data_IF_872758007685
#
_entry.id   IF_872758007685
#
_cell.length_a   1.000
_cell.length_b   1.000
_cell.length_c   1.000
_cell.angle_alpha   90.00
_cell.angle_beta   90.00
_cell.angle_gamma   90.00
#
_symmetry.space_group_name_H-M   'P 1'
#
loop_
_entity.id
_entity.type
_entity.pdbx_description
1 polymer ?
#
# COMPACT_ATOMS: atom_id res chain seq x y z
N UNK A 1 18.87 -22.00 16.59
CA UNK A 1 19.21 -20.75 16.84
C UNK A 1 18.05 -20.73 17.86
N UNK A 2 18.16 -20.21 19.31
CA UNK A 2 16.62 -19.82 19.66
C UNK A 2 16.11 -18.92 19.41
N UNK A 3 15.31 -19.75 18.89
CA UNK A 3 13.97 -18.37 18.46
C UNK A 3 13.96 -17.44 19.92
N UNK A 4 14.53 -16.23 20.13
CA UNK A 4 13.93 -15.19 21.16
C UNK A 4 13.10 -14.96 20.72
N UNK A 5 11.97 -14.71 21.91
CA UNK A 5 10.52 -13.95 21.82
C UNK A 5 10.53 -12.58 21.54
N UNK A 6 10.19 -12.27 20.75
CA UNK A 6 9.82 -11.05 20.88
C UNK A 6 9.68 -9.63 21.61
N UNK A 7 10.67 -9.02 21.90
CA UNK A 7 10.53 -8.04 23.27
C UNK A 7 9.61 -6.94 22.97
N UNK A 8 9.10 -6.49 21.90
CA UNK A 8 8.11 -5.36 21.39
C UNK A 8 7.72 -5.96 19.95
N UNK A 9 6.51 -5.04 19.84
CA UNK A 9 5.47 -4.99 18.61
C UNK A 9 6.35 -5.05 17.29
N UNK A 10 7.86 -4.20 16.88
CA UNK A 10 8.51 -3.90 16.24
C UNK A 10 9.77 -5.19 15.91
N UNK A 11 9.84 -6.05 17.11
CA UNK A 11 10.82 -7.08 16.56
C UNK A 11 10.05 -8.08 16.46
N UNK A 12 8.48 -8.58 16.38
CA UNK A 12 7.65 -9.32 16.38
C UNK A 12 7.46 -9.08 15.10
N UNK A 13 7.33 -7.74 14.24
CA UNK A 13 7.23 -8.05 12.96
C UNK A 13 8.42 -7.86 12.50
N UNK A 14 9.38 -7.79 12.63
CA UNK A 14 10.45 -8.14 11.94
C UNK A 14 10.86 -9.13 11.73
N UNK A 15 10.70 -10.56 12.92
CA UNK A 15 10.78 -12.04 12.65
C UNK A 15 9.71 -12.39 11.57
N UNK A 16 8.37 -11.77 11.72
CA UNK A 16 7.57 -12.55 11.00
C UNK A 16 7.62 -11.94 9.59
N UNK A 17 8.07 -10.66 9.00
CA UNK A 17 8.68 -10.28 7.98
C UNK A 17 9.71 -11.44 7.45
N UNK A 18 10.85 -11.38 8.26
CA UNK A 18 12.33 -12.37 7.58
C UNK A 18 11.92 -13.45 7.71
N UNK A 19 10.74 -14.03 8.28
CA UNK A 19 9.97 -15.88 7.65
C UNK A 19 9.42 -15.36 6.85
N UNK A 20 8.44 -14.42 6.38
CA UNK A 20 7.55 -14.16 5.23
C UNK A 20 8.35 -14.90 3.94
N UNK A 21 9.38 -14.04 4.10
CA UNK A 21 10.13 -13.80 2.53
C UNK A 21 10.92 -14.69 2.92
N UNK A 22 11.21 -15.84 3.04
CA UNK A 22 12.11 -17.03 3.82
C UNK A 22 11.44 -18.09 2.90
N UNK A 23 10.13 -17.85 2.85
CA UNK A 23 8.72 -19.01 2.48
C UNK A 23 7.93 -18.80 2.02
N UNK A 24 8.05 -19.14 0.68
CA UNK A 24 6.54 -18.82 -0.73
C UNK A 24 5.48 -18.92 0.19
N UNK A 25 5.20 -19.96 0.98
CA UNK A 25 3.55 -20.19 1.29
C UNK A 25 3.32 -18.60 1.81
N UNK A 26 4.08 -17.97 2.23
CA UNK A 26 3.57 -16.46 2.96
C UNK A 26 3.64 -15.49 2.65
N UNK A 27 3.40 -15.54 0.91
CA UNK A 27 3.39 -14.72 -0.04
C UNK A 27 2.68 -15.08 -1.03
N UNK A 28 2.20 -13.43 -1.02
CA UNK A 28 0.90 -13.14 -2.38
C UNK A 28 1.65 -14.34 -3.34
N UNK A 29 0.22 -14.53 -4.19
CA UNK A 29 0.99 -15.41 -4.98
C UNK A 29 1.16 -14.29 -6.13
N UNK A 30 2.27 -14.46 -7.52
CA UNK A 30 3.37 -14.07 -8.46
C UNK A 30 3.98 -12.73 -7.67
N UNK A 31 3.68 -12.57 -6.61
CA UNK A 31 4.56 -11.66 -5.68
C UNK A 31 5.83 -11.74 -4.64
N UNK A 32 6.70 -10.83 -4.24
CA UNK A 32 7.17 -11.03 -2.66
C UNK A 32 7.23 -10.10 -1.91
N UNK A 33 5.74 -10.07 -1.69
CA UNK A 33 4.25 -9.39 -0.68
C UNK A 33 4.14 -10.58 0.38
N UNK A 34 4.97 -10.45 1.50
CA UNK A 34 4.62 -11.14 2.26
C UNK A 34 3.04 -11.41 2.93
N UNK A 35 2.35 -12.41 3.64
CA UNK A 35 1.02 -12.23 4.11
C UNK A 35 1.30 -11.77 5.52
N UNK A 36 0.99 -10.37 5.27
CA UNK A 36 1.00 -9.94 7.07
C UNK A 36 0.51 -8.61 7.02
N UNK A 37 -0.56 -8.67 7.90
CA UNK A 37 -1.52 -7.76 7.86
C UNK A 37 -1.47 -6.74 8.43
N UNK A 38 -1.37 -5.51 8.38
CA UNK A 38 -1.14 -4.48 9.56
C UNK A 38 -2.50 -3.28 9.20
N UNK A 39 -3.15 -3.13 10.53
CA UNK A 39 -3.99 -2.48 10.75
C UNK A 39 -3.63 -1.15 12.15
N UNK A 40 -4.14 -0.07 12.30
CA UNK A 40 -4.00 0.81 13.28
C UNK A 40 -4.81 1.40 13.80
N UNK A 41 -4.87 1.53 14.95
CA UNK A 41 -6.07 2.27 15.86
C UNK A 41 -5.28 3.00 17.20
N UNK A 42 -6.21 4.18 17.30
CA UNK A 42 -5.46 4.72 18.53
C UNK A 42 -5.17 4.28 20.16
N UNK A 43 -5.63 2.86 20.13
CA UNK A 43 -5.74 2.14 21.38
C UNK A 43 -6.31 0.26 20.85
N UNK A 44 -5.66 -0.50 22.22
CA UNK A 44 -5.41 -1.68 21.71
C UNK A 44 -7.10 -1.99 22.74
N UNK A 45 -7.35 -1.03 23.44
CA UNK A 45 -8.52 -1.58 24.04
C UNK A 45 -10.12 -1.22 23.46
N UNK A 46 -10.71 -2.53 22.48
CA UNK A 46 -11.35 -2.98 21.43
C UNK A 46 -12.66 -2.24 22.78
N UNK A 47 -13.01 -2.45 23.68
CA UNK A 47 -14.30 -2.65 24.39
C UNK A 47 -14.60 -1.02 24.24
N UNK A 48 -13.37 0.27 23.92
CA UNK A 48 -13.43 1.37 23.69
C UNK A 48 -13.69 1.99 22.66
N UNK A 49 -13.76 1.13 21.36
CA UNK A 49 -14.55 1.33 20.07
C UNK A 49 -15.23 1.63 20.22
N UNK A 50 -15.60 2.12 18.54
CA UNK A 50 -17.16 2.13 17.74
C UNK A 50 -17.57 0.20 17.46
N UNK A 51 -18.54 0.31 17.98
CA UNK A 51 -19.41 -1.22 17.95
C UNK A 51 -19.81 -1.32 16.33
N UNK A 52 -19.44 0.05 15.42
CA UNK A 52 -19.64 -0.15 14.09
C UNK A 52 -18.67 -0.99 13.11
N UNK A 53 -17.39 -0.53 13.82
CA UNK A 53 -16.15 -1.28 13.18
C UNK A 53 -15.49 -2.54 13.84
N UNK A 54 -16.06 -3.13 14.78
CA UNK A 54 -15.66 -3.98 14.93
C UNK A 54 -16.34 -5.70 14.40
N UNK A 55 -17.03 -5.43 13.43
CA UNK A 55 -17.31 -6.37 12.68
C UNK A 55 -16.42 -6.47 11.12
N UNK A 56 -15.72 -4.97 10.95
CA UNK A 56 -14.31 -5.49 9.80
C UNK A 56 -13.20 -5.78 10.66
N UNK A 57 -12.77 -5.67 11.61
CA UNK A 57 -11.60 -5.80 12.73
C UNK A 57 -11.38 -7.24 12.91
N UNK A 58 -12.92 -7.70 13.22
CA UNK A 58 -13.08 -9.26 13.67
C UNK A 58 -12.84 -10.13 12.24
N UNK A 59 -13.32 -9.67 11.29
CA UNK A 59 -13.73 -10.28 9.30
C UNK A 59 -12.13 -10.50 9.51
N UNK A 60 -10.90 -9.27 9.26
CA UNK A 60 -9.97 -9.33 9.18
C UNK A 60 -9.02 -10.20 9.99
N UNK A 61 -9.13 -9.88 11.49
CA UNK A 61 -8.31 -11.16 12.40
C UNK A 61 -8.93 -12.82 12.13
N UNK A 62 -10.31 -12.63 11.86
CA UNK A 62 -10.52 -14.54 11.51
C UNK A 62 -9.98 -15.10 10.50
N UNK A 63 -10.25 -14.47 9.01
CA UNK A 63 -9.34 -14.60 7.76
C UNK A 63 -7.60 -15.15 7.44
N UNK A 64 -7.27 -14.15 8.80
CA UNK A 64 -5.83 -14.14 9.13
C UNK A 64 -5.63 -15.36 9.69
N UNK A 65 -6.06 -15.75 10.47
CA UNK A 65 -5.74 -16.96 11.72
C UNK A 65 -6.39 -18.27 11.31
N UNK A 66 -7.54 -18.13 10.82
CA UNK A 66 -8.71 -19.52 10.10
C UNK A 66 -8.05 -20.43 9.03
N UNK A 67 -7.51 -21.23 8.87
CA UNK A 67 -6.89 -22.06 7.36
C UNK A 67 -8.01 -22.67 6.84
N UNK A 68 -8.93 -22.74 7.02
CA UNK A 68 -10.26 -22.90 6.36
C UNK A 68 -10.81 -21.51 4.94
N UNK A 69 -9.94 -20.19 5.56
CA UNK A 69 -10.35 -18.93 4.89
C UNK A 69 -9.60 -19.01 4.40
N UNK A 70 -8.01 -20.03 3.91
CA UNK A 70 -6.95 -19.23 2.71
C UNK A 70 -6.20 -19.52 3.46
N UNK A 71 -4.33 -18.91 2.95
CA UNK A 71 -3.32 -19.08 3.63
C UNK A 71 -3.04 -18.78 4.57
N UNK A 72 -2.75 -19.04 6.05
CA UNK A 72 -2.60 -18.08 7.07
C UNK A 72 -1.79 -16.72 6.96
N UNK A 73 -2.26 -15.68 7.82
CA UNK A 73 -1.50 -14.45 7.83
C UNK A 73 -1.08 -13.85 8.84
N UNK A 74 -0.15 -13.58 9.14
CA UNK A 74 0.46 -12.92 10.65
C UNK A 74 -0.52 -10.96 10.35
N UNK A 75 -1.06 -11.23 11.90
CA UNK A 75 -2.07 -9.95 11.95
C UNK A 75 -1.42 -8.83 12.78
N UNK A 76 -1.03 -7.89 12.84
CA UNK A 76 -0.42 -7.12 13.61
C UNK A 76 -1.44 -5.49 13.60
N UNK A 77 -1.87 -5.72 14.82
CA UNK A 77 -2.70 -4.47 15.34
C UNK A 77 -1.82 -3.52 16.28
N UNK A 78 -1.27 -2.26 15.39
CA UNK A 78 -0.50 -1.18 15.93
C UNK A 78 -1.68 0.13 16.75
N UNK A 79 -0.70 0.66 17.83
CA UNK A 79 -1.76 1.45 18.50
C UNK A 79 -0.81 2.51 18.28
N UNK A 80 -0.97 3.86 18.29
CA UNK A 80 -0.55 5.01 18.73
C UNK A 80 1.12 5.28 19.59
N UNK A 81 1.57 4.15 19.63
CA UNK A 81 2.50 4.06 20.74
C UNK A 81 3.58 3.33 19.61
N UNK A 82 2.94 2.06 19.00
CA UNK A 82 3.55 1.06 18.47
C UNK A 82 3.74 2.07 17.12
N UNK A 83 3.28 3.14 16.34
CA UNK A 83 3.36 3.71 15.24
C UNK A 83 4.33 4.39 15.25
N UNK A 84 4.50 5.47 16.56
CA UNK A 84 5.34 6.44 17.10
C UNK A 84 7.03 5.80 16.72
N UNK A 85 6.68 4.46 17.76
CA UNK A 85 8.12 3.96 18.32
C UNK A 85 8.49 2.78 16.60
N UNK A 86 7.78 3.35 15.68
CA UNK A 86 8.20 2.51 14.06
C UNK A 86 9.26 4.13 13.38
N UNK A 87 8.54 5.15 13.84
CA UNK A 87 8.41 5.87 13.10
C UNK A 87 10.48 6.90 14.14
N UNK A 88 10.43 6.38 15.17
CA UNK A 88 11.79 6.69 16.17
C UNK A 88 12.10 5.66 15.46
N UNK A 89 11.95 4.23 15.19
CA UNK A 89 13.41 3.15 15.36
C UNK A 89 13.95 3.53 13.38
N UNK A 90 13.16 3.62 12.62
CA UNK A 90 13.52 3.50 11.32
C UNK A 90 13.54 5.15 10.39
N UNK A 91 12.90 5.86 11.45
CA UNK A 91 12.63 7.58 10.21
C UNK A 91 13.44 8.43 11.46
N UNK A 92 14.50 8.41 12.20
CA UNK A 92 14.58 9.40 13.96
C UNK A 92 14.70 10.40 13.30
N UNK A 93 14.89 11.07 11.88
CA UNK A 93 15.35 12.53 11.65
C UNK A 93 14.14 12.81 11.44
N UNK A 94 13.10 12.18 11.11
CA UNK A 94 11.93 12.60 10.80
C UNK A 94 10.75 13.02 12.18
N UNK A 95 11.24 12.26 13.27
CA UNK A 95 10.24 12.30 14.44
C UNK A 95 9.62 13.40 15.12
N UNK A 96 10.72 14.17 14.82
CA UNK A 96 10.19 15.45 15.42
C UNK A 96 9.56 16.35 14.88
N UNK A 97 9.42 16.41 13.57
CA UNK A 97 8.34 16.58 12.18
C UNK A 97 6.75 15.61 12.23
N UNK A 98 7.05 14.27 12.70
CA UNK A 98 6.17 13.62 12.83
C UNK A 98 5.06 13.97 14.12
N UNK A 99 5.66 14.34 15.10
CA UNK A 99 5.37 14.83 16.35
C UNK A 99 4.51 15.85 16.09
N UNK A 100 5.05 17.16 15.67
CA UNK A 100 5.35 17.96 15.98
C UNK A 100 3.74 18.86 14.53
N UNK A 101 4.30 18.13 13.43
CA UNK A 101 3.73 19.04 11.78
C UNK A 101 2.70 18.37 11.46
N UNK A 102 2.64 16.98 11.67
CA UNK A 102 1.27 16.39 11.71
C UNK A 102 0.23 16.03 12.19
N UNK A 103 -1.51 15.92 11.78
CA UNK A 103 -2.21 15.57 12.23
C UNK A 103 -2.44 14.27 12.69
N UNK A 104 -3.22 13.83 13.66
CA UNK A 104 -3.21 12.08 13.65
C UNK A 104 -3.76 11.46 12.40
N UNK A 105 -4.52 12.00 11.63
CA UNK A 105 -4.99 11.36 10.00
C UNK A 105 -3.89 11.39 9.62
N UNK A 106 -2.97 12.36 9.76
CA UNK A 106 -1.55 12.32 8.67
C UNK A 106 -0.46 11.47 9.20
N UNK A 107 -0.46 11.77 10.63
CA UNK A 107 0.21 10.13 11.48
C UNK A 107 0.13 9.03 10.81
N UNK A 108 -1.25 8.58 10.76
CA UNK A 108 -1.72 7.20 10.08
C UNK A 108 -1.63 7.31 8.46
N UNK A 109 -1.78 7.99 7.82
CA UNK A 109 -0.94 8.20 6.46
C UNK A 109 0.23 7.40 6.00
N UNK A 110 1.39 8.54 7.03
CA UNK A 110 2.67 7.81 7.11
C UNK A 110 2.96 6.87 7.46
N UNK A 111 2.42 6.68 8.81
CA UNK A 111 2.38 5.11 9.41
C UNK A 111 2.45 4.01 8.58
N UNK A 112 1.03 4.13 7.55
CA UNK A 112 0.61 2.67 6.61
C UNK A 112 1.74 2.49 5.71
N UNK A 113 2.24 3.65 5.51
CA UNK A 113 3.46 3.60 4.11
C UNK A 113 4.45 3.03 4.91
N UNK A 114 5.35 3.15 6.15
CA UNK A 114 6.20 3.18 6.34
C UNK A 114 6.14 1.34 7.42
N UNK A 115 5.00 1.10 7.69
CA UNK A 115 4.86 0.10 7.76
C UNK A 115 5.15 -0.87 7.20
N UNK A 116 4.36 -0.87 5.81
CA UNK A 116 4.71 -1.41 4.56
C UNK A 116 5.96 -1.10 4.00
N UNK A 117 6.80 -0.09 4.33
CA UNK A 117 8.21 -0.04 3.77
C UNK A 117 9.21 -1.06 4.25
N UNK A 118 8.99 -1.32 5.83
CA UNK A 118 10.17 -1.88 6.54
C UNK A 118 9.80 -3.64 6.88
N UNK A 119 8.08 -3.58 6.57
CA UNK A 119 8.22 -4.85 7.27
C UNK A 119 7.61 -5.75 5.96
N UNK A 120 7.07 -5.20 4.97
CA UNK A 120 5.99 -5.17 3.56
C UNK A 120 4.89 -5.95 4.06
N UNK A 121 4.04 -6.40 3.57
CA UNK A 121 2.61 -6.90 3.73
C UNK A 121 1.41 -6.38 3.21
N UNK A 122 0.51 -6.49 3.98
CA UNK A 122 -0.84 -5.72 3.59
C UNK A 122 -1.63 -4.88 4.07
N UNK A 123 -1.59 -3.35 4.35
CA UNK A 123 -2.02 -2.76 4.48
C UNK A 123 -3.69 -2.56 4.41
N UNK A 124 -4.86 -2.05 5.46
CA UNK A 124 -5.86 -2.22 5.51
C UNK A 124 -6.35 -0.96 6.45
N UNK A 125 -7.52 0.22 6.39
CA UNK A 125 -7.71 0.73 7.33
C UNK A 125 -9.07 -0.03 8.34
N UNK A 126 -9.41 0.59 9.06
CA UNK A 126 -10.45 -0.59 10.66
C UNK A 126 -11.28 -0.79 10.30
N UNK A 127 -12.08 0.09 9.21
CA UNK A 127 -13.38 0.43 8.87
C UNK A 127 -13.30 -0.56 6.97
N UNK A 128 -12.03 -0.94 6.84
CA UNK A 128 -12.58 -1.75 5.36
C UNK A 128 -13.19 -3.27 6.10
N UNK A 129 -14.46 -3.41 4.73
CA UNK A 129 -14.56 -4.60 4.49
C UNK A 129 -13.74 -5.46 3.57
N UNK A 130 -13.50 -6.71 4.10
CA UNK A 130 -12.49 -7.46 3.18
C UNK A 130 -14.19 -8.40 2.43
N UNK A 131 -13.71 -7.94 1.31
CA UNK A 131 -14.89 -8.80 0.17
C UNK A 131 -13.68 -10.19 -0.23
N UNK A 132 -12.52 -10.52 -0.08
CA UNK A 132 -11.30 -11.20 -0.82
C UNK A 132 -10.86 -11.67 -0.16
N UNK A 133 -9.98 -12.68 0.36
CA UNK A 133 -8.82 -12.97 0.95
C UNK A 133 -7.46 -12.59 0.40
N UNK A 134 -6.70 -11.40 0.69
CA UNK A 134 -5.57 -11.24 0.14
C UNK A 134 -4.38 -11.61 -0.53
N UNK A 135 -4.35 -13.12 -0.06
CA UNK A 135 -3.60 -13.75 -1.43
C UNK A 135 -4.32 -13.88 -2.47
N UNK A 136 -5.31 -13.63 -2.50
CA UNK A 136 -5.93 -13.56 -4.19
C UNK A 136 -6.59 -12.24 -4.77
N UNK A 137 -5.61 -11.34 -4.47
CA UNK A 137 -6.14 -9.95 -4.81
C UNK A 137 -4.97 -9.46 -5.81
N UNK A 138 -4.14 -10.84 -6.13
CA UNK A 138 -3.12 -10.80 -7.32
C UNK A 138 -3.38 -11.95 -8.02
N UNK A 139 -3.88 -12.14 -9.65
CA UNK A 139 -4.28 -12.70 -9.97
C UNK A 139 -3.44 -12.90 -11.46
N UNK A 140 -3.24 -14.54 -12.35
CA UNK A 140 -2.69 -14.29 -13.26
C UNK A 140 -2.90 -13.29 -14.21
N UNK A 141 -4.45 -13.19 -14.75
CA UNK A 141 -4.56 -12.15 -15.63
C UNK A 141 -4.29 -10.83 -15.43
N UNK A 142 -4.13 -10.38 -14.28
CA UNK A 142 -3.83 -9.02 -13.68
C UNK A 142 -2.39 -8.45 -14.47
N UNK A 143 -1.28 -9.83 -14.34
CA UNK A 143 -0.43 -9.33 -14.89
C UNK A 143 -0.24 -9.26 -16.57
N UNK A 144 -1.74 -9.63 -16.98
CA UNK A 144 -1.20 -10.13 -18.54
C UNK A 144 -0.49 -8.25 -19.54
N UNK A 145 -0.07 -8.56 -20.91
CA UNK A 145 0.95 -7.59 -20.95
C UNK A 145 -0.51 -6.58 -21.61
N UNK A 146 -0.48 -5.08 -21.65
CA UNK A 146 -1.23 -4.62 -21.95
C UNK A 146 -0.03 -3.08 -22.82
N UNK A 147 -0.74 -2.73 -24.08
CA UNK A 147 -0.40 -1.61 -24.50
C UNK A 147 -0.76 0.00 -24.09
N UNK A 148 -0.28 0.93 -24.10
CA UNK A 148 -0.05 2.35 -24.00
C UNK A 148 -0.68 3.07 -25.53
N UNK A 149 -2.41 3.05 -25.38
CA UNK A 149 -3.04 3.19 -26.66
C UNK A 149 -2.35 4.72 -27.91
N UNK A 150 -1.31 5.52 -26.92
CA UNK A 150 -1.02 6.74 -27.36
C UNK A 150 0.69 6.23 -27.74
N UNK A 151 1.56 6.18 -26.87
CA UNK A 151 2.82 5.67 -27.34
C UNK A 151 3.11 4.40 -28.23
N UNK A 152 1.89 3.51 -28.21
CA UNK A 152 2.04 2.19 -28.53
C UNK A 152 3.25 1.15 -27.98
N UNK A 153 3.39 1.69 -26.76
CA UNK A 153 4.44 1.08 -25.66
C UNK A 153 4.09 -0.08 -24.86
N UNK A 154 4.49 -1.52 -25.04
CA UNK A 154 4.35 -2.39 -24.11
C UNK A 154 4.55 -2.75 -23.00
N UNK A 155 3.43 -3.12 -22.14
CA UNK A 155 4.24 -3.42 -20.77
C UNK A 155 3.06 -4.53 -19.79
N UNK A 156 3.30 -5.07 -18.49
CA UNK A 156 2.98 -6.21 -18.01
C UNK A 156 3.81 -7.52 -18.41
N UNK A 157 3.48 -8.48 -17.57
CA UNK A 157 4.77 -9.88 -17.87
C UNK A 157 4.16 -10.94 -18.94
N UNK A 158 5.04 -10.70 -19.72
CA UNK A 158 5.74 -11.41 -20.55
C UNK A 158 5.24 -13.17 -20.72
N UNK A 159 4.87 -13.99 -20.60
CA UNK A 159 5.16 -15.27 -20.00
C UNK A 159 4.92 -15.99 -21.44
N UNK A 160 6.16 -16.56 -22.08
CA UNK A 160 6.03 -17.60 -22.73
C UNK A 160 6.03 -19.04 -22.67
N UNK A 161 6.33 -18.81 -21.51
CA UNK A 161 6.06 -20.67 -21.23
C UNK A 161 3.87 -21.19 -21.59
N UNK A 162 4.08 -22.43 -21.92
CA UNK A 162 2.88 -23.10 -22.10
C UNK A 162 1.93 -23.01 -20.37
N UNK A 163 2.63 -23.48 -19.35
CA UNK A 163 2.59 -23.47 -17.75
C UNK A 163 2.65 -22.10 -17.16
N UNK A 164 1.79 -21.50 -16.71
CA UNK A 164 2.17 -20.29 -15.72
C UNK A 164 2.94 -20.77 -14.73
N UNK A 165 3.51 -19.67 -14.61
CA UNK A 165 4.98 -20.35 -13.67
C UNK A 165 4.06 -19.23 -12.26
N UNK A 166 3.83 -20.29 -11.66
CA UNK A 166 3.13 -19.55 -10.45
C UNK A 166 3.94 -19.28 -9.42
N UNK A 167 5.68 -19.32 -9.81
CA UNK A 167 6.68 -19.39 -8.65
C UNK A 167 7.58 -18.02 -8.76
N UNK A 168 7.13 -17.34 -10.20
CA UNK A 168 8.61 -16.72 -10.38
C UNK A 168 7.46 -14.82 -9.98
N UNK A 169 8.08 -14.33 -8.98
CA UNK A 169 7.86 -12.79 -8.40
C UNK A 169 7.40 -11.58 -9.36
N UNK A 170 6.61 -11.34 -9.61
CA UNK A 170 6.75 -10.48 -10.58
C UNK A 170 6.50 -8.66 -10.03
N UNK A 171 5.24 -9.03 -8.95
CA UNK A 171 4.65 -7.61 -8.17
C UNK A 171 5.20 -7.67 -7.06
N UNK A 172 5.88 -6.36 -6.45
CA UNK A 172 6.69 -6.26 -5.78
C UNK A 172 5.63 -4.97 -4.67
N UNK A 173 4.99 -4.42 -5.58
CA UNK A 173 4.20 -3.28 -5.19
C UNK A 173 2.27 -3.27 -5.61
N UNK A 174 1.55 -3.13 -4.84
CA UNK A 174 0.38 -3.39 -5.36
C UNK A 174 -0.33 -1.99 -4.76
N UNK A 175 -0.83 -1.63 -5.91
CA UNK A 175 -2.55 -0.40 -5.43
C UNK A 175 -3.40 -0.59 -6.15
N UNK A 176 -4.59 0.05 -5.64
CA UNK A 176 -6.03 0.23 -6.43
C UNK A 176 -5.96 1.83 -6.32
N UNK A 177 -6.67 1.97 -7.51
CA UNK A 177 -7.21 2.81 -8.32
C UNK A 177 -8.64 3.59 -6.87
N UNK A 178 -8.70 4.44 -6.65
CA UNK A 178 -9.68 5.46 -5.79
C UNK A 178 -10.69 6.08 -6.70
N UNK A 179 -9.90 6.70 -7.66
CA UNK A 179 -9.89 7.36 -9.24
C UNK A 179 -9.42 7.50 -9.98
N UNK A 180 -10.29 7.12 -11.08
CA UNK A 180 -10.10 7.09 -12.55
C UNK A 180 -11.22 8.03 -13.45
N UNK A 181 -10.76 9.11 -13.87
CA UNK A 181 -11.66 10.06 -14.25
C UNK A 181 -10.75 10.33 -16.38
N UNK A 182 -11.79 11.26 -17.01
CA UNK A 182 -11.19 11.31 -18.54
C UNK A 182 -9.88 11.90 -18.04
N UNK A 183 -8.67 11.66 -18.29
CA UNK A 183 -7.41 12.35 -18.46
C UNK A 183 -6.99 13.82 -19.45
N UNK A 184 -8.12 13.80 -20.04
CA UNK A 184 -8.47 15.03 -20.78
C UNK A 184 -9.58 16.15 -20.36
N UNK A 185 -10.04 15.44 -18.60
CA UNK A 185 -10.64 16.52 -18.35
C UNK A 185 -10.62 16.98 -16.99
N UNK A 186 -10.61 18.03 -16.84
CA UNK A 186 -10.47 18.45 -15.30
C UNK A 186 -11.70 17.95 -14.20
N UNK A 187 -12.71 17.41 -14.40
CA UNK A 187 -13.87 17.16 -13.56
C UNK A 187 -13.80 16.67 -12.71
N UNK A 188 -12.59 15.70 -12.28
CA UNK A 188 -11.95 14.88 -11.16
C UNK A 188 -11.93 15.77 -10.49
N UNK A 189 -11.67 17.56 -10.49
CA UNK A 189 -11.93 18.22 -8.95
C UNK A 189 -12.92 18.60 -8.32
N UNK A 190 -14.34 18.45 -9.12
CA UNK A 190 -15.44 18.11 -8.64
C UNK A 190 -16.03 16.90 -7.21
N UNK A 191 -15.02 16.28 -7.90
CA UNK A 191 -15.37 14.89 -7.13
C UNK A 191 -14.12 14.82 -5.77
N UNK A 192 -13.39 16.11 -5.88
CA UNK A 192 -12.46 16.11 -4.39
C UNK A 192 -11.06 15.38 -4.78
N UNK A 193 -10.82 14.96 -5.85
CA UNK A 193 -9.53 14.19 -6.15
C UNK A 193 -8.52 14.96 -7.04
N UNK A 194 -7.46 15.01 -6.67
CA UNK A 194 -6.11 15.76 -7.02
C UNK A 194 -5.60 15.07 -8.10
N UNK A 195 -5.38 14.05 -8.82
CA UNK A 195 -5.24 13.38 -10.05
C UNK A 195 -6.49 12.88 -10.52
N UNK A 196 -6.73 12.36 -12.15
CA UNK A 196 -7.68 12.28 -12.95
C UNK A 196 -7.39 10.34 -12.56
N UNK A 197 -6.49 10.26 -12.66
CA UNK A 197 -6.31 8.76 -12.03
C UNK A 197 -5.40 8.38 -10.69
N UNK A 198 -6.13 8.70 -9.57
CA UNK A 198 -5.60 8.42 -8.35
C UNK A 198 -5.35 7.52 -7.62
N UNK A 199 -4.34 6.71 -6.92
CA UNK A 199 -4.23 5.44 -6.11
C UNK A 199 -4.83 5.52 -4.72
N UNK A 200 -5.58 4.44 -4.30
CA UNK A 200 -6.23 4.13 -2.91
C UNK A 200 -4.37 4.53 -1.69
N UNK A 201 -4.82 4.75 -0.69
CA UNK A 201 -3.89 3.95 0.32
C UNK A 201 -4.86 3.56 1.42
N UNK A 202 -5.79 3.77 1.37
CA UNK A 202 -7.18 2.97 2.67
C UNK A 202 -6.93 1.37 2.34
N UNK A 203 -6.01 0.68 1.35
CA UNK A 203 -5.36 -0.62 0.92
C UNK A 203 -4.50 -0.39 -0.19
N UNK A 204 -3.56 -1.72 0.24
CA UNK A 204 -2.16 -2.03 -0.63
C UNK A 204 -1.24 -2.56 -0.09
N UNK A 205 -0.80 -3.47 -0.98
CA UNK A 205 0.58 -4.35 -0.26
C UNK A 205 1.60 -4.08 -0.89
N UNK A 206 3.02 -4.75 -0.11
CA UNK A 206 4.25 -4.10 -0.77
C UNK A 206 5.31 -5.43 -0.24
N UNK A 207 6.41 -5.68 -1.28
CA UNK A 207 7.29 -6.03 -0.57
C UNK A 207 8.12 -5.23 0.51
N UNK A 208 8.66 -5.23 1.28
CA UNK A 208 9.80 -4.17 2.06
C UNK A 208 10.63 -4.08 0.84
N UNK A 209 10.91 -2.31 1.73
CA UNK A 209 12.35 -1.54 0.87
C UNK A 209 11.54 -0.68 -0.58
N UNK A 210 10.13 -1.10 -0.97
CA UNK A 210 10.45 -0.74 -2.42
C UNK A 210 10.75 0.68 -2.44
N UNK A 211 11.65 0.90 -3.86
CA UNK A 211 12.06 2.70 -3.27
C UNK A 211 11.20 3.36 -3.98
N UNK A 212 9.24 3.40 -4.12
CA UNK A 212 8.38 4.25 -4.53
C UNK A 212 8.16 4.77 -3.02
N UNK A 213 8.37 4.13 -1.64
CA UNK A 213 7.69 4.32 -0.03
C UNK A 213 9.66 5.63 0.07
N UNK A 214 10.50 5.23 0.04
CA UNK A 214 11.81 5.99 -0.24
C UNK A 214 10.99 7.33 -1.10
N UNK A 215 11.11 7.24 -1.75
CA UNK A 215 10.43 8.51 -2.64
C UNK A 215 9.26 9.34 -1.98
N UNK A 216 7.99 9.00 -1.75
CA UNK A 216 6.92 9.39 -0.85
C UNK A 216 7.67 9.89 0.54
N UNK A 217 8.65 9.12 1.14
CA UNK A 217 9.46 10.39 2.45
C UNK A 217 10.17 11.33 2.01
N UNK A 218 11.03 11.42 0.62
CA UNK A 218 11.65 12.33 0.62
C UNK A 218 11.20 13.41 0.19
N UNK A 219 9.88 13.41 -0.65
CA UNK A 219 8.62 14.58 -1.11
C UNK A 219 8.48 15.00 0.32
N UNK A 220 7.46 14.20 1.38
CA UNK A 220 7.00 14.76 2.28
C UNK A 220 8.43 15.86 3.52
N UNK A 221 9.46 14.60 3.56
CA UNK A 221 10.98 15.44 4.24
C UNK A 221 10.52 17.02 3.14
N UNK A 222 11.08 17.25 1.90
CA UNK A 222 10.83 17.89 1.86
C UNK A 222 9.81 19.16 1.41
N UNK A 223 9.10 19.06 1.73
CA UNK A 223 7.55 19.67 1.88
C UNK A 223 7.48 20.34 2.89
N UNK A 224 8.05 19.77 4.36
CA UNK A 224 8.32 20.36 5.63
C UNK A 224 9.51 20.58 5.72
N UNK A 225 10.33 21.19 5.27
CA UNK A 225 11.48 22.10 5.24
C UNK A 225 11.81 23.15 5.35
N UNK A 226 10.50 24.14 4.41
CA UNK A 226 10.53 25.27 4.75
C UNK A 226 9.42 26.06 5.17
N UNK A 227 9.58 26.51 6.31
CA UNK A 227 9.00 26.93 7.37
C UNK A 227 7.29 26.22 7.75
N UNK A 228 6.84 25.70 8.82
CA UNK A 228 5.79 25.96 9.69
C UNK A 228 4.47 26.54 8.97
N UNK A 229 4.46 27.48 7.90
CA UNK A 229 2.81 28.03 7.50
C UNK A 229 2.54 27.69 6.35
N UNK A 230 3.51 27.34 5.19
CA UNK A 230 3.20 26.95 4.15
C UNK A 230 3.20 24.97 4.40
N UNK A 231 3.45 24.03 5.45
CA UNK A 231 3.20 22.81 5.26
C UNK A 231 1.95 22.63 6.95
N UNK A 232 1.32 23.93 7.59
CA UNK A 232 0.21 23.49 8.25
C UNK A 232 -1.26 24.28 7.47
N UNK A 233 -0.77 24.85 5.97
CA UNK A 233 -1.99 24.95 4.98
C UNK A 233 -1.89 24.39 4.26
N UNK A 234 -0.86 23.13 4.33
CA UNK A 234 -1.13 22.13 2.79
C UNK A 234 -2.31 21.30 2.99
N UNK A 235 -3.23 20.56 2.43
CA UNK A 235 -4.50 19.84 2.37
C UNK A 235 -3.49 18.49 2.80
N UNK A 236 -4.52 17.65 3.56
CA UNK A 236 -3.59 16.42 4.38
C UNK A 236 -3.65 15.77 3.28
N UNK A 237 -4.67 15.53 2.28
CA UNK A 237 -4.93 14.30 1.40
C UNK A 237 -3.70 14.75 0.31
N UNK A 238 -3.19 16.04 0.31
CA UNK A 238 -1.85 16.23 -0.75
C UNK A 238 -0.82 15.63 -0.08
N UNK A 239 -0.16 15.89 1.47
CA UNK A 239 0.78 16.25 2.26
C UNK A 239 1.04 14.67 2.45
N UNK A 240 0.00 13.59 3.04
CA UNK A 240 0.54 12.22 3.47
C UNK A 240 -0.77 11.19 2.66
N UNK A 241 -2.03 12.26 1.99
CA UNK A 241 -3.17 11.13 1.57
C UNK A 241 -2.61 10.83 0.12
N UNK A 242 -3.51 10.19 -0.48
CA UNK A 242 -3.71 9.39 -1.62
C UNK A 242 -2.89 10.23 -3.01
N UNK A 243 -2.93 11.21 -2.87
CA UNK A 243 -2.14 12.41 -3.65
C UNK A 243 -0.65 12.29 -3.46
N UNK A 244 -0.28 12.23 -2.34
CA UNK A 244 0.72 11.88 -1.90
C UNK A 244 1.74 10.49 -2.47
N UNK A 245 0.90 9.28 -2.22
CA UNK A 245 0.97 8.00 -2.89
C UNK A 245 1.16 8.21 -4.16
N UNK A 246 0.38 8.71 -5.07
CA UNK A 246 0.28 9.02 -6.65
C UNK A 246 1.22 9.70 -6.97
N UNK A 247 1.76 10.83 -5.89
CA UNK A 247 2.89 11.42 -6.66
C UNK A 247 4.03 10.86 -6.80
N UNK A 248 4.52 10.25 -5.68
CA UNK A 248 5.67 9.37 -5.44
C UNK A 248 5.53 8.18 -6.37
N UNK A 249 4.56 7.71 -6.81
CA UNK A 249 4.78 6.70 -7.53
C UNK A 249 4.33 6.92 -9.34
N UNK A 250 4.05 8.00 -9.34
CA UNK A 250 3.83 8.50 -10.79
C UNK A 250 4.72 8.79 -11.12
N UNK A 251 6.01 10.08 -10.40
CA UNK A 251 6.99 10.15 -10.47
C UNK A 251 8.51 9.45 -10.71
N UNK A 252 8.50 8.11 -9.71
CA UNK A 252 9.36 6.96 -9.98
C UNK A 252 9.20 6.18 -11.23
N UNK A 253 7.81 6.06 -11.45
CA UNK A 253 7.72 5.62 -13.07
C UNK A 253 7.80 6.44 -13.83
N UNK A 254 7.82 7.51 -13.80
CA UNK A 254 7.69 8.49 -14.75
C UNK A 254 9.70 8.82 -15.38
N UNK A 255 10.48 8.47 -14.14
CA UNK A 255 11.38 9.06 -14.00
C UNK A 255 12.26 7.80 -13.98
N UNK A 256 12.11 6.27 -13.64
CA UNK A 256 12.53 4.86 -14.56
C UNK A 256 12.89 4.64 -15.93
N UNK A 257 11.36 5.32 -16.64
CA UNK A 257 10.51 4.64 -18.02
C UNK A 257 10.44 5.32 -18.68
N UNK A 258 10.07 6.87 -18.49
CA UNK A 258 9.07 7.23 -19.29
C UNK A 258 7.92 6.99 -19.32
N UNK A 259 8.04 6.64 -18.10
CA UNK A 259 5.96 6.30 -17.53
C UNK A 259 4.66 7.09 -17.96
N UNK A 260 3.64 6.60 -19.15
CA UNK A 260 2.66 7.85 -19.03
C UNK A 260 1.83 7.53 -18.13
N UNK A 261 1.48 7.93 -17.11
CA UNK A 261 0.58 8.10 -15.79
C UNK A 261 -0.45 7.70 -16.48
N UNK A 262 -1.66 8.90 -17.48
CA UNK A 262 -2.46 8.57 -18.25
C UNK A 262 -3.14 7.94 -18.74
N UNK A 263 -1.95 7.06 -18.74
CA UNK A 263 -2.21 5.48 -19.68
C UNK A 263 -2.94 4.28 -18.38
N UNK A 264 -2.91 4.77 -17.36
CA UNK A 264 -3.23 3.80 -16.30
C UNK A 264 -4.99 3.54 -16.55
N UNK A 265 -5.60 4.79 -17.21
CA UNK A 265 -6.78 5.02 -17.64
C UNK A 265 -7.98 3.61 -17.73
N UNK A 266 -9.28 3.02 -16.86
CA UNK A 266 -9.31 1.71 -17.28
C UNK A 266 -10.89 2.54 -17.76
N UNK A 267 -11.39 3.77 -18.20
CA UNK A 267 -12.48 4.68 -18.89
C UNK A 267 -12.30 3.93 -20.41
N UNK A 268 -11.61 3.37 -21.06
CA UNK A 268 -11.29 2.84 -22.34
C UNK A 268 -11.07 1.69 -22.40
N UNK A 269 -11.01 1.01 -21.55
CA UNK A 269 -10.29 -0.27 -21.03
C UNK A 269 -11.20 -1.92 -20.70
N UNK A 270 -12.19 -0.87 -20.02
CA UNK A 270 -12.97 -1.66 -18.69
C UNK A 270 -12.67 -2.24 -17.40
N UNK A 271 -11.48 -0.88 -17.17
CA UNK A 271 -11.01 -1.18 -15.91
C UNK A 271 -9.66 -2.03 -15.54
N UNK A 272 -8.79 -2.67 -16.75
CA UNK A 272 -8.02 -3.69 -16.72
C UNK A 272 -6.42 -3.31 -15.89
N UNK A 273 -6.55 -4.49 -14.91
CA UNK A 273 -5.67 -4.86 -14.42
C UNK A 273 -4.12 -3.86 -15.01
N UNK A 274 -3.11 -2.78 -14.58
CA UNK A 274 -1.68 -2.67 -14.91
C UNK A 274 -0.69 -3.06 -14.26
N UNK A 275 0.26 -3.83 -15.38
CA UNK A 275 1.46 -3.96 -14.24
C UNK A 275 2.65 -3.04 -15.01
N UNK A 276 2.99 -2.40 -14.26
CA UNK A 276 4.28 -1.53 -15.19
C UNK A 276 5.73 -1.52 -14.10
N UNK A 277 6.70 -2.31 -14.77
CA UNK A 277 7.65 -2.71 -13.83
C UNK A 277 7.49 -4.08 -12.83
N UNK A 278 7.26 -3.60 -11.46
CA UNK A 278 6.76 -4.65 -10.57
C UNK A 278 5.89 -4.01 -9.69
N UNK A 279 5.12 -2.82 -10.54
CA UNK A 279 4.25 -2.53 -9.48
C UNK A 279 2.99 -2.63 -10.14
N UNK A 280 1.81 -3.40 -9.66
CA UNK A 280 0.75 -3.59 -10.07
C UNK A 280 -0.27 -2.87 -9.80
N UNK A 281 -1.25 -2.14 -10.72
CA UNK A 281 -2.10 -1.14 -10.80
C UNK A 281 -3.54 -1.58 -10.70
N UNK A 282 -4.63 -2.12 -9.58
CA UNK A 282 -5.52 -2.75 -9.61
C UNK A 282 -6.67 -1.72 -10.17
N UNK A 283 -8.14 -1.96 -11.21
CA UNK A 283 -9.15 -1.15 -10.86
C UNK A 283 -10.03 -0.42 -9.89
N UNK A 284 -10.67 0.41 -9.88
CA UNK A 284 -11.34 1.04 -8.53
C UNK A 284 -12.24 -0.18 -7.91
N UNK A 285 -12.49 -1.58 -8.13
CA UNK A 285 -13.52 -2.51 -7.86
C UNK A 285 -12.16 -3.55 -7.90
N UNK A 286 -10.92 -3.59 -7.82
CA UNK A 286 -9.76 -4.26 -7.76
C UNK A 286 -9.76 -5.15 -6.35
N UNK A 287 -10.40 -4.40 -5.47
CA UNK A 287 -10.04 -5.29 -3.92
C UNK A 287 -11.27 -5.87 -3.75
N UNK A 288 -12.23 -5.87 -4.37
CA UNK A 288 -13.50 -6.87 -4.34
C UNK A 288 -13.04 -8.33 -4.83
#
# INVERSE_FOLDING_TARGET
>A
MHSKNPQNILDAAHIVSQSALSNRERRILFSDIPLIVHQTWKTTAADTWDPRILPWVELWLEISIYVDSGPPMAYFFWDDTGMRALVEQYENDFLERYDSLLTPVEQSDVFRILVCKHFGGIYADLDTELIRHPAAWIGGSDMNTWTDPETGKDYGYYNTSVTPDYETPVVSLLWGLEADNDPESDAYWRLSYTYPQQLSQWAFASAPQHPVFERYMDNLRNCTRDNETAAQISDPLKRTGPAAVTLATKSWLEDQMGFRWTSLTGVKDGGKSKLVEDILILPITGFQ
#
